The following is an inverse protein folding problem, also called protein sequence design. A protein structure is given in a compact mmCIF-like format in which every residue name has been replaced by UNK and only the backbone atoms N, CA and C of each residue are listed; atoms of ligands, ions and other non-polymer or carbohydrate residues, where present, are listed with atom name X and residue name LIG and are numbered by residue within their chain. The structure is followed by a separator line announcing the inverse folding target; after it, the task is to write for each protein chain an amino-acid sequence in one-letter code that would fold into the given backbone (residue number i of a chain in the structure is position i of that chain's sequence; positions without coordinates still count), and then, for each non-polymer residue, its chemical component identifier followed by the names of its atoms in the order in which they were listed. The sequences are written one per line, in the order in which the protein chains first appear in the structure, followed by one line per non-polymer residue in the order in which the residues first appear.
data_IF_711991679476
#
_entry.id   IF_711991679476
#
_cell.length_a   1.000
_cell.length_b   1.000
_cell.length_c   1.000
_cell.angle_alpha   90.00
_cell.angle_beta   90.00
_cell.angle_gamma   90.00
#
_symmetry.space_group_name_H-M   'P 1'
#
loop_
_entity.id
_entity.type
_entity.pdbx_description
1 polymer ?
#
# COMPACT_ATOMS: atom_id res chain seq x y z
N UNK A 1 10.47 -2.21 -26.25
CA UNK A 1 10.73 -1.90 -24.90
C UNK A 1 12.33 -3.05 -24.57
N UNK A 2 13.20 -2.32 -24.39
CA UNK A 2 14.33 -3.45 -23.83
C UNK A 2 14.57 -2.98 -22.43
N UNK A 3 14.64 -4.62 -21.75
CA UNK A 3 14.72 -4.59 -20.18
C UNK A 3 15.76 -5.30 -20.04
N UNK A 4 17.00 -4.62 -19.24
CA UNK A 4 18.62 -5.22 -18.66
C UNK A 4 18.47 -6.09 -17.69
N UNK A 5 18.80 -7.20 -18.19
CA UNK A 5 19.28 -8.23 -16.80
C UNK A 5 19.65 -7.58 -15.57
N UNK A 6 19.55 -7.81 -14.37
CA UNK A 6 20.81 -7.42 -13.28
C UNK A 6 21.16 -8.69 -12.49
N UNK A 7 22.35 -8.84 -11.93
CA UNK A 7 22.72 -9.84 -11.71
C UNK A 7 22.76 -9.21 -9.81
N UNK A 8 22.46 -10.30 -8.96
CA UNK A 8 21.96 -10.10 -7.70
C UNK A 8 23.31 -10.82 -7.25
N UNK A 9 23.86 -9.95 -5.95
CA UNK A 9 25.07 -10.37 -5.30
C UNK A 9 24.41 -10.76 -4.04
N UNK A 10 25.39 -10.89 -2.81
CA UNK A 10 25.28 -11.25 -1.52
C UNK A 10 24.59 -9.98 -0.87
N UNK A 11 25.31 -8.83 -1.43
CA UNK A 11 24.83 -7.36 -0.90
C UNK A 11 23.16 -6.73 -1.27
N UNK A 12 22.84 -7.37 -2.50
CA UNK A 12 21.44 -6.98 -3.09
C UNK A 12 20.48 -6.89 -2.38
N UNK A 13 19.77 -5.81 -2.15
CA UNK A 13 19.06 -5.05 -1.29
C UNK A 13 17.67 -6.13 -1.54
N UNK A 14 17.27 -6.80 -2.67
CA UNK A 14 16.15 -7.62 -3.18
C UNK A 14 16.76 -9.19 -2.99
N UNK A 15 17.56 -10.04 -2.14
CA UNK A 15 17.64 -11.19 -1.49
C UNK A 15 16.45 -11.35 -0.72
N UNK A 16 15.87 -12.18 -1.17
CA UNK A 16 14.72 -13.15 -0.06
C UNK A 16 13.16 -11.98 -0.87
N UNK A 17 13.11 -10.92 -1.32
CA UNK A 17 12.02 -10.98 -2.04
C UNK A 17 11.35 -12.18 -3.07
N UNK A 18 10.11 -11.90 -3.05
CA UNK A 18 9.56 -13.28 -4.56
C UNK A 18 9.70 -12.46 -5.67
N UNK A 19 9.60 -13.76 -6.75
CA UNK A 19 9.57 -13.27 -7.57
C UNK A 19 7.90 -12.96 -8.37
N UNK A 20 7.51 -11.94 -9.26
CA UNK A 20 6.17 -11.93 -9.52
C UNK A 20 5.36 -13.34 -9.82
N UNK A 21 6.26 -14.16 -11.12
CA UNK A 21 5.56 -15.50 -10.99
C UNK A 21 6.01 -16.48 -10.62
N UNK A 22 7.06 -16.86 -10.46
CA UNK A 22 7.11 -17.99 -9.62
C UNK A 22 7.12 -17.99 -8.06
N UNK A 23 6.69 -16.70 -7.18
CA UNK A 23 6.81 -16.79 -6.70
C UNK A 23 8.01 -17.22 -5.35
N UNK A 24 9.10 -17.96 -5.85
CA UNK A 24 10.09 -18.16 -5.45
C UNK A 24 11.22 -16.66 -4.69
N UNK A 25 11.84 -17.07 -3.71
CA UNK A 25 12.93 -15.80 -2.92
C UNK A 25 14.09 -15.91 -4.19
N UNK A 26 14.42 -14.52 -4.59
CA UNK A 26 16.02 -14.64 -4.83
C UNK A 26 16.71 -15.00 -4.10
N UNK A 27 17.75 -15.59 -4.53
CA UNK A 27 19.07 -15.43 -4.09
C UNK A 27 20.04 -14.78 -4.51
N UNK A 28 21.34 -14.75 -4.26
CA UNK A 28 22.73 -14.36 -4.77
C UNK A 28 22.90 -15.05 -5.89
N UNK A 29 23.65 -14.88 -6.96
CA UNK A 29 23.64 -15.32 -8.10
C UNK A 29 22.49 -15.37 -9.03
N UNK A 30 21.05 -15.05 -8.78
CA UNK A 30 19.77 -15.36 -9.73
C UNK A 30 20.16 -13.60 -10.52
N UNK A 31 19.73 -13.86 -11.70
CA UNK A 31 19.19 -13.07 -12.84
C UNK A 31 17.87 -12.47 -12.50
N UNK A 32 17.66 -11.37 -12.35
CA UNK A 32 16.60 -10.30 -11.95
C UNK A 32 16.02 -9.30 -13.34
N UNK A 33 14.79 -9.19 -13.47
CA UNK A 33 14.13 -8.38 -14.81
C UNK A 33 13.43 -7.30 -13.67
N UNK A 34 13.50 -6.31 -13.81
CA UNK A 34 11.85 -5.61 -13.67
C UNK A 34 11.39 -5.22 -14.85
N UNK A 35 9.85 -4.79 -14.12
CA UNK A 35 8.73 -4.57 -15.04
C UNK A 35 8.95 -3.35 -15.37
N UNK A 36 8.60 -2.48 -16.84
CA UNK A 36 8.87 -0.98 -17.19
C UNK A 36 8.04 -0.32 -16.46
N UNK A 37 6.54 -0.77 -16.33
CA UNK A 37 5.22 -0.11 -16.15
C UNK A 37 5.15 -0.55 -14.18
N UNK A 38 4.96 -1.57 -13.86
CA UNK A 38 4.51 -1.64 -12.24
C UNK A 38 5.80 -2.27 -11.02
N UNK A 39 7.13 -1.80 -11.55
CA UNK A 39 8.20 -2.35 -10.93
C UNK A 39 8.58 -3.41 -10.31
N UNK A 40 7.44 -4.70 -11.13
CA UNK A 40 7.05 -5.91 -10.43
C UNK A 40 8.52 -6.91 -10.92
N UNK A 41 9.35 -7.64 -10.01
CA UNK A 41 10.64 -8.15 -9.90
C UNK A 41 10.23 -9.68 -10.47
N UNK A 42 10.78 -10.00 -11.24
CA UNK A 42 10.93 -10.93 -12.25
C UNK A 42 12.35 -12.30 -12.31
N UNK A 43 12.30 -12.95 -12.06
CA UNK A 43 13.25 -13.92 -12.18
C UNK A 43 13.47 -13.79 -14.39
N UNK A 44 15.24 -14.27 -14.96
CA UNK A 44 15.27 -13.56 -16.52
C UNK A 44 14.48 -15.02 -16.59
N UNK A 45 14.84 -15.96 -16.09
CA UNK A 45 14.15 -16.96 -16.80
C UNK A 45 12.87 -17.12 -17.05
N UNK A 46 11.81 -16.96 -15.68
CA UNK A 46 10.71 -16.18 -15.45
C UNK A 46 9.92 -15.56 -16.19
N UNK A 47 10.26 -14.32 -16.84
CA UNK A 47 10.24 -13.19 -17.93
C UNK A 47 9.92 -13.56 -19.00
N UNK A 48 11.07 -14.62 -19.33
CA UNK A 48 11.15 -14.89 -20.62
C UNK A 48 10.19 -16.23 -20.94
N UNK A 49 9.99 -16.93 -20.41
CA UNK A 49 9.44 -18.19 -19.94
C UNK A 49 7.63 -17.49 -20.20
N UNK A 50 7.27 -16.52 -19.46
CA UNK A 50 6.10 -15.48 -19.79
C UNK A 50 6.04 -14.99 -21.11
N UNK A 51 6.65 -14.86 -21.80
CA UNK A 51 6.79 -14.08 -23.55
C UNK A 51 7.24 -12.86 -22.80
N UNK A 52 8.14 -12.74 -22.18
CA UNK A 52 8.84 -11.42 -21.60
C UNK A 52 7.64 -9.77 -21.81
N UNK A 53 6.87 -10.71 -20.65
CA UNK A 53 5.57 -9.71 -20.19
C UNK A 53 5.25 -10.34 -18.43
N UNK A 54 4.91 -9.46 -17.86
CA UNK A 54 4.40 -9.16 -16.45
C UNK A 54 3.46 -10.08 -16.01
N UNK A 55 3.32 -10.34 -14.82
CA UNK A 55 2.44 -11.24 -14.12
C UNK A 55 1.35 -10.64 -13.14
N UNK A 56 1.87 -9.41 -12.85
CA UNK A 56 1.04 -8.58 -12.12
C UNK A 56 -0.44 -8.73 -12.15
N UNK A 57 -1.34 -8.70 -11.58
CA UNK A 57 -2.79 -8.26 -11.90
C UNK A 57 -2.91 -7.09 -12.83
N UNK A 58 -3.67 -6.63 -13.71
CA UNK A 58 -3.57 -5.77 -14.76
C UNK A 58 -3.03 -5.20 -15.56
N UNK A 59 -1.24 -5.43 -15.12
CA UNK A 59 -0.31 -4.66 -15.63
C UNK A 59 0.11 -5.37 -17.04
N UNK A 60 0.18 -4.48 -18.16
CA UNK A 60 0.49 -4.61 -19.44
C UNK A 60 2.32 -4.47 -20.10
N UNK A 61 2.27 -4.53 -18.68
CA UNK A 61 4.33 -4.43 -18.87
C UNK A 61 4.85 -5.37 -20.06
N UNK A 62 5.96 -5.04 -20.85
CA UNK A 62 6.35 -5.91 -21.57
C UNK A 62 8.01 -5.50 -22.05
N UNK A 63 9.01 -6.32 -22.43
CA UNK A 63 9.85 -5.90 -22.87
C UNK A 63 11.16 -7.01 -22.81
N UNK A 64 11.45 -7.29 -24.27
CA UNK A 64 12.63 -8.00 -24.48
C UNK A 64 13.91 -7.71 -23.52
N UNK A 65 14.54 -9.02 -23.10
CA UNK A 65 15.99 -9.23 -22.16
C UNK A 65 16.84 -9.09 -23.38
N UNK A 66 17.53 -7.64 -23.09
CA UNK A 66 18.82 -7.49 -23.75
C UNK A 66 20.21 -7.61 -22.98
N UNK A 67 20.92 -8.83 -23.06
CA UNK A 67 22.30 -8.94 -22.19
C UNK A 67 23.19 -8.01 -22.91
N UNK A 68 23.52 -7.17 -22.13
CA UNK A 68 24.60 -6.14 -22.26
C UNK A 68 25.87 -6.81 -22.39
N UNK A 69 26.36 -7.69 -22.27
CA UNK A 69 27.12 -9.17 -22.66
C UNK A 69 28.35 -8.77 -23.90
N UNK A 70 28.26 -7.28 -24.39
CA UNK A 70 29.23 -7.57 -25.85
C UNK A 70 29.34 -5.88 -26.06
N UNK A 71 30.23 -4.96 -25.31
CA UNK A 71 30.98 -3.96 -25.83
C UNK A 71 32.52 -4.38 -25.54
N UNK A 72 33.18 -4.47 -26.12
CA UNK A 72 34.67 -4.52 -25.72
C UNK A 72 34.89 -3.07 -24.89
N UNK A 73 35.95 -3.13 -24.11
CA UNK A 73 36.12 -1.46 -23.58
C UNK A 73 36.27 -0.75 -24.95
N UNK A 74 35.63 0.21 -25.09
CA UNK A 74 36.48 1.12 -26.42
C UNK A 74 37.29 1.87 -25.17
N UNK A 75 38.94 1.68 -25.29
CA UNK A 75 39.71 2.56 -24.90
C UNK A 75 39.27 4.00 -25.28
N UNK A 76 38.70 4.96 -24.09
CA UNK A 76 38.59 6.10 -24.39
C UNK A 76 39.80 6.68 -24.26
N UNK A 77 40.63 6.90 -25.67
CA UNK A 77 41.55 7.75 -25.77
C UNK A 77 41.76 9.35 -25.47
N UNK A 78 41.84 9.29 -24.00
CA UNK A 78 42.25 10.88 -23.51
C UNK A 78 42.98 11.07 -24.32
N UNK A 79 42.97 12.15 -25.13
CA UNK A 79 44.33 12.56 -25.09
C UNK A 79 44.40 13.67 -24.41
N UNK A 80 45.63 13.30 -23.49
CA UNK A 80 46.04 14.38 -22.20
C UNK A 80 46.16 15.67 -23.09
N UNK A 81 45.68 16.58 -22.53
CA UNK A 81 46.06 18.04 -22.70
C UNK A 81 46.96 18.14 -21.32
N UNK A 82 48.10 18.67 -20.87
CA UNK A 82 48.58 18.85 -19.64
C UNK A 82 48.39 20.37 -19.19
N UNK A 83 47.17 20.26 -18.11
CA UNK A 83 47.48 21.74 -17.31
C UNK A 83 46.22 22.00 -16.84
N UNK A 84 45.33 21.64 -16.02
CA UNK A 84 44.89 22.05 -14.94
C UNK A 84 45.07 21.41 -13.59
N UNK A 85 44.85 21.74 -12.34
CA UNK A 85 45.13 21.27 -11.26
C UNK A 85 43.53 20.48 -11.05
N UNK A 86 44.13 19.17 -10.44
CA UNK A 86 43.02 18.18 -10.52
C UNK A 86 42.11 18.17 -8.85
N UNK A 87 41.50 19.05 -8.48
CA UNK A 87 40.24 18.89 -7.84
C UNK A 87 39.69 17.65 -7.79
N UNK A 88 39.92 16.77 -7.44
CA UNK A 88 39.60 15.29 -7.16
C UNK A 88 38.27 15.22 -5.90
N UNK A 89 36.76 15.43 -6.27
CA UNK A 89 36.15 14.79 -5.59
C UNK A 89 34.93 14.90 -6.30
N UNK A 90 34.30 13.14 -6.66
CA UNK A 90 32.58 12.88 -6.60
C UNK A 90 31.86 13.03 -7.79
N UNK A 91 32.25 12.51 -8.84
CA UNK A 91 31.52 11.79 -9.79
C UNK A 91 30.42 10.70 -9.66
N UNK A 92 29.83 11.12 -8.51
CA UNK A 92 28.77 10.10 -8.35
C UNK A 92 27.58 9.89 -8.72
N UNK A 93 27.05 9.29 -9.51
CA UNK A 93 25.77 9.42 -10.51
C UNK A 93 24.39 9.66 -9.34
N UNK A 94 24.17 11.37 -9.70
CA UNK A 94 23.49 11.60 -8.97
C UNK A 94 22.12 11.22 -9.15
N UNK A 95 21.71 10.09 -9.11
CA UNK A 95 20.04 9.66 -8.48
C UNK A 95 19.78 10.28 -7.49
N UNK A 96 19.51 11.86 -7.62
CA UNK A 96 18.32 11.95 -6.69
C UNK A 96 16.90 11.06 -6.14
N UNK A 97 17.37 10.16 -5.67
CA UNK A 97 16.08 9.54 -4.22
C UNK A 97 15.56 11.33 -3.97
N UNK A 98 14.49 11.79 -4.66
CA UNK A 98 13.76 12.77 -3.83
C UNK A 98 14.05 12.24 -2.64
N UNK A 99 13.52 13.16 -1.18
CA UNK A 99 13.39 12.32 0.06
C UNK A 99 11.91 12.80 0.04
N UNK A 100 11.33 11.73 0.36
CA UNK A 100 9.99 11.65 0.63
C UNK A 100 8.73 12.98 1.27
N UNK A 101 9.87 14.13 1.58
CA UNK A 101 9.44 15.18 2.53
C UNK A 101 8.69 16.24 1.31
N UNK A 102 9.22 16.50 0.57
CA UNK A 102 8.76 17.36 -0.40
C UNK A 102 7.33 17.07 -0.56
N UNK A 103 6.58 16.32 -0.51
CA UNK A 103 4.64 16.24 -0.60
C UNK A 103 4.29 16.67 0.54
N UNK A 104 4.83 17.03 1.62
CA UNK A 104 4.15 17.38 2.91
C UNK A 104 3.12 18.71 2.77
N UNK A 105 3.52 19.50 1.43
CA UNK A 105 2.35 20.65 1.68
C UNK A 105 0.98 20.23 0.79
N UNK A 106 1.29 19.78 -0.15
CA UNK A 106 0.36 19.53 -0.78
C UNK A 106 -0.62 18.15 -0.35
N UNK A 107 0.07 17.29 0.41
CA UNK A 107 -0.38 16.16 1.09
C UNK A 107 -1.32 16.91 2.69
N UNK A 108 -0.80 17.78 3.18
CA UNK A 108 -0.92 18.29 4.46
C UNK A 108 -2.27 19.48 4.07
N UNK A 109 -2.35 19.64 2.91
CA UNK A 109 -3.58 20.37 2.54
C UNK A 109 -4.80 19.45 2.34
N UNK A 110 -4.42 18.50 1.89
CA UNK A 110 -5.50 17.30 0.85
C UNK A 110 -5.85 16.70 2.30
N UNK A 111 -5.25 16.16 3.59
CA UNK A 111 -5.56 15.53 4.88
C UNK A 111 -6.48 16.80 5.59
N UNK A 112 -6.02 18.04 5.61
CA UNK A 112 -6.86 19.10 6.41
C UNK A 112 -8.02 18.75 6.16
N UNK A 113 -8.47 18.98 4.20
CA UNK A 113 -9.70 19.18 3.90
C UNK A 113 -10.23 18.34 4.15
N UNK A 114 -10.17 17.38 4.07
CA UNK A 114 -10.76 15.91 4.12
C UNK A 114 -11.65 16.21 5.72
N UNK A 115 -10.06 16.41 6.18
CA UNK A 115 -10.87 16.04 7.74
C UNK A 115 -11.62 17.40 8.24
N UNK A 116 -11.94 18.72 7.76
CA UNK A 116 -13.07 19.86 7.90
C UNK A 116 -13.72 18.87 7.54
N UNK A 117 -14.26 18.42 6.17
CA UNK A 117 -15.54 17.86 5.54
C UNK A 117 -16.56 17.18 5.99
N UNK A 118 -15.67 15.89 6.73
CA UNK A 118 -15.68 14.86 7.44
C UNK A 118 -16.58 15.40 9.08
N UNK A 119 -16.07 16.38 9.41
CA UNK A 119 -16.34 17.25 10.81
C UNK A 119 -17.88 18.15 10.70
N UNK A 120 -17.80 18.65 9.37
CA UNK A 120 -18.55 19.62 8.86
C UNK A 120 -19.82 18.56 8.65
N UNK A 121 -19.74 17.40 8.03
CA UNK A 121 -20.83 16.48 7.43
C UNK A 121 -21.51 15.60 8.71
N UNK A 122 -20.51 15.57 9.58
CA UNK A 122 -20.95 14.76 11.08
C UNK A 122 -21.61 15.78 12.23
N UNK A 123 -21.46 16.90 12.11
CA UNK A 123 -21.84 18.09 12.70
C UNK A 123 -23.27 18.28 11.82
N UNK A 124 -23.31 18.67 10.72
CA UNK A 124 -24.58 18.72 10.28
C UNK A 124 -25.63 17.62 10.34
N UNK A 125 -25.47 16.16 9.59
CA UNK A 125 -26.17 15.37 10.31
C UNK A 125 -26.77 14.68 11.73
N UNK A 126 -26.00 14.94 12.27
CA UNK A 126 -25.93 14.73 13.82
C UNK A 126 -26.93 16.05 14.43
N UNK A 127 -26.60 17.05 14.39
CA UNK A 127 -27.02 18.27 14.43
C UNK A 127 -28.67 18.66 14.07
N UNK A 128 -29.07 18.16 13.09
CA UNK A 128 -30.00 18.35 11.77
C UNK A 128 -30.91 17.00 12.49
N UNK A 129 -30.46 15.87 13.31
CA UNK A 129 -31.17 14.90 13.48
C UNK A 129 -31.57 15.03 14.84
N UNK A 130 -30.65 15.34 15.82
CA UNK A 130 -30.63 15.80 17.39
C UNK A 130 -32.12 17.90 17.27
N UNK A 131 -31.73 18.08 16.57
CA UNK A 131 -33.58 19.44 16.19
C UNK A 131 -34.34 18.46 15.61
N UNK A 132 -34.46 18.14 14.99
CA UNK A 132 -35.46 16.89 14.65
C UNK A 132 -36.26 16.25 15.58
N UNK A 133 -35.40 15.67 16.33
CA UNK A 133 -35.54 14.78 17.74
C UNK A 133 -36.30 15.61 18.65
N UNK A 134 -35.33 16.89 19.14
CA UNK A 134 -36.09 17.81 19.90
C UNK A 134 -37.26 18.50 19.81
N UNK A 135 -37.46 18.73 18.17
CA UNK A 135 -39.08 19.34 17.66
C UNK A 135 -40.09 18.55 17.83
N UNK A 136 -39.39 17.22 17.81
CA UNK A 136 -40.49 15.99 17.68
C UNK A 136 -41.22 15.35 19.21
N UNK A 137 -39.82 15.77 20.00
CA UNK A 137 -40.10 15.64 21.63
C UNK A 137 -40.87 16.60 22.09
N UNK A 138 -40.61 17.68 22.35
CA UNK A 138 -40.68 18.87 22.81
C UNK A 138 -41.75 19.72 22.59
N UNK A 139 -42.31 19.64 21.33
CA UNK A 139 -42.84 20.65 20.48
C UNK A 139 -44.14 19.98 20.07
N UNK A 140 -43.79 19.14 19.23
CA UNK A 140 -45.01 18.04 19.10
C UNK A 140 -45.54 17.26 20.17
N UNK A 141 -44.52 16.48 21.12
CA UNK A 141 -44.81 15.74 21.82
C UNK A 141 -45.33 13.75 21.17
N UNK A 142 -44.28 13.87 20.36
CA UNK A 142 -44.68 12.56 19.26
C UNK A 142 -43.93 11.42 19.92
N UNK A 143 -44.63 10.53 20.37
CA UNK A 143 -44.13 9.30 21.58
C UNK A 143 -43.43 8.45 20.66
N UNK A 144 -42.37 8.41 20.21
CA UNK A 144 -41.89 7.51 19.00
C UNK A 144 -40.58 7.18 20.19
N UNK A 145 -40.39 7.44 21.27
CA UNK A 145 -39.08 6.96 22.23
C UNK A 145 -39.84 6.08 23.46
N UNK A 146 -41.58 5.43 23.01
CA UNK A 146 -41.78 5.37 23.95
C UNK A 146 -41.24 3.75 24.14
N UNK A 147 -41.02 3.12 25.04
CA UNK A 147 -40.52 1.74 25.38
C UNK A 147 -41.48 0.76 24.46
N UNK A 148 -41.86 0.33 23.60
CA UNK A 148 -42.56 -1.09 23.73
C UNK A 148 -42.75 -1.64 24.70
N UNK A 149 -44.05 -1.74 25.27
CA UNK A 149 -44.62 -1.94 26.17
C UNK A 149 -44.46 -3.27 26.19
N UNK A 150 -43.73 -4.24 26.57
CA UNK A 150 -43.80 -5.89 26.66
C UNK A 150 -42.34 -6.23 26.18
N UNK A 151 -41.25 -5.37 26.18
CA UNK A 151 -39.59 -5.90 25.50
C UNK A 151 -39.01 -5.98 27.50
N UNK A 152 -38.77 -6.90 27.79
CA UNK A 152 -38.16 -6.99 29.24
C UNK A 152 -36.84 -6.87 28.37
N UNK A 153 -35.79 -6.06 28.56
CA UNK A 153 -34.24 -6.54 28.08
C UNK A 153 -33.75 -8.11 27.98
N UNK A 154 -33.44 -8.74 27.31
CA UNK A 154 -32.33 -9.91 27.74
C UNK A 154 -32.10 -10.28 28.93
N UNK A 155 -31.61 -9.13 29.63
CA UNK A 155 -30.43 -9.48 30.73
C UNK A 155 -31.47 -9.51 31.81
N UNK A 156 -32.54 -9.07 32.05
CA UNK A 156 -33.63 -8.30 33.12
C UNK A 156 -34.31 -10.26 33.10
N UNK A 157 -34.15 -11.41 32.27
CA UNK A 157 -34.82 -12.20 32.34
C UNK A 157 -33.81 -13.46 32.78
N UNK A 158 -32.35 -12.97 32.28
CA UNK A 158 -31.51 -13.83 33.22
C UNK A 158 -31.24 -15.10 34.14
N UNK A 159 -31.91 -13.90 35.52
CA UNK A 159 -32.04 -14.31 36.72
C UNK A 159 -33.14 -15.22 37.05
N UNK A 160 -33.66 -15.34 36.09
CA UNK A 160 -35.52 -16.41 36.29
C UNK A 160 -35.03 -17.68 35.40
N UNK A 161 -34.29 -17.84 34.38
CA UNK A 161 -33.64 -19.47 34.23
C UNK A 161 -32.52 -19.81 34.96
N UNK A 162 -31.89 -18.85 35.91
CA UNK A 162 -30.73 -19.73 36.69
C UNK A 162 -31.64 -20.21 37.71
N UNK A 163 -32.66 -19.87 37.88
CA UNK A 163 -33.28 -20.84 38.83
C UNK A 163 -34.13 -21.88 38.90
N UNK A 164 -33.71 -22.21 37.28
CA UNK A 164 -34.82 -23.55 36.95
C UNK A 164 -34.21 -24.44 37.32
N UNK A 165 -32.81 -24.65 37.67
CA UNK A 165 -32.49 -26.27 38.13
C UNK A 165 -32.83 -26.79 39.41
N UNK A 166 -33.17 -26.60 40.00
CA UNK A 166 -33.50 -26.36 41.40
C UNK A 166 -34.98 -27.35 41.93
N UNK A 167 -36.10 -26.73 40.80
CA UNK A 167 -37.20 -27.27 40.73
C UNK A 167 -37.73 -28.38 40.47
N UNK A 168 -36.49 -29.37 39.83
CA UNK A 168 -37.03 -30.15 39.29
C UNK A 168 -36.25 -31.72 39.98
N UNK A 169 -35.94 -31.21 41.03
CA UNK A 169 -35.42 -32.24 42.39
C UNK A 169 -36.42 -32.81 43.45
N UNK A 170 -37.09 -32.08 43.05
CA UNK A 170 -38.63 -32.28 44.43
C UNK A 170 -39.71 -32.76 44.04
N UNK A 171 -39.99 -33.35 42.99
CA UNK A 171 -40.90 -33.96 42.49
C UNK A 171 -40.27 -35.92 41.73
#
# INVERSE_FOLDING_TARGET
MAVTPIHLDQASPFIGEACALCKEEFRAGDEMVVCPEDAARHHKACWQANGNRCTAYGCTGRGEVVDVMTRPPRERRQTMRPGAPVTSANRTSKVRVMPATSFSWAQSCLILSIAVAIILCSVGCFGLWAIADYIATNILHWPYRGEPAGWLPLWQLAPLLSSAPYLLSLL
#
